data_IF_649006584329
#
_entry.id   IF_649006584329
#
_cell.length_a   1.000
_cell.length_b   1.000
_cell.length_c   1.000
_cell.angle_alpha   90.00
_cell.angle_beta   90.00
_cell.angle_gamma   90.00
#
_symmetry.space_group_name_H-M   'P 1'
#
loop_
_entity.id
_entity.type
_entity.pdbx_description
1 polymer ?
#
# COMPACT_ATOMS: atom_id res chain seq x y z
N UNK A 1 1.48 1.63 -9.85
CA UNK A 1 1.58 2.10 -10.47
C UNK A 1 1.84 3.98 -9.87
N UNK A 2 3.04 4.51 -9.99
CA UNK A 2 2.76 6.08 -9.59
C UNK A 2 2.67 6.88 -10.48
N UNK A 3 1.15 7.41 -9.93
CA UNK A 3 0.47 8.72 -10.93
C UNK A 3 0.67 9.59 -10.03
N UNK A 4 0.49 10.78 -11.22
CA UNK A 4 0.77 12.07 -11.23
C UNK A 4 -0.85 12.53 -9.98
N UNK A 5 -1.85 12.12 -10.27
CA UNK A 5 -2.57 12.28 -9.41
C UNK A 5 -2.65 11.90 -8.10
N UNK A 6 -1.90 10.52 -7.76
CA UNK A 6 -1.67 9.91 -6.11
C UNK A 6 -0.78 10.65 -6.05
N UNK A 7 0.04 11.10 -6.64
CA UNK A 7 1.30 12.04 -5.79
C UNK A 7 0.08 13.62 -5.11
N UNK A 8 -0.43 14.11 -6.12
CA UNK A 8 -1.10 15.27 -5.58
C UNK A 8 -2.13 15.00 -4.36
N UNK A 9 -3.14 13.56 -4.22
CA UNK A 9 -3.80 13.59 -3.53
C UNK A 9 -2.98 13.17 -2.43
N UNK A 10 -1.96 12.45 -2.15
CA UNK A 10 -1.22 11.92 -0.91
C UNK A 10 -0.61 13.37 -0.28
N UNK A 11 -0.44 14.54 -0.81
CA UNK A 11 0.09 16.12 -0.46
C UNK A 11 -1.28 16.70 0.17
N UNK A 12 -2.21 16.50 -0.24
CA UNK A 12 -3.64 16.79 0.24
C UNK A 12 -3.93 15.93 1.33
N UNK A 13 -3.85 14.74 1.57
CA UNK A 13 -4.22 13.93 2.44
C UNK A 13 -3.18 14.51 4.04
N UNK A 14 -2.07 14.71 3.70
CA UNK A 14 -1.06 14.88 4.52
C UNK A 14 -1.67 16.11 5.48
N UNK A 15 -1.79 17.12 4.17
CA UNK A 15 -2.18 18.64 4.89
C UNK A 15 -3.73 18.15 5.70
N UNK A 16 -4.64 17.37 4.99
CA UNK A 16 -5.95 16.70 6.10
C UNK A 16 -5.45 16.46 7.76
N UNK A 17 -4.43 15.32 7.62
CA UNK A 17 -3.83 14.81 8.65
C UNK A 17 -3.66 15.79 9.38
N UNK A 18 -2.81 16.47 9.39
CA UNK A 18 -2.25 17.99 10.51
C UNK A 18 -3.60 18.58 10.67
N UNK A 19 -4.56 19.14 10.29
CA UNK A 19 -5.28 19.56 10.17
C UNK A 19 -5.36 20.61 9.53
N UNK A 20 -4.19 21.12 8.18
CA UNK A 20 -4.06 22.31 8.06
C UNK A 20 -5.08 22.39 6.42
N UNK A 21 -5.00 23.42 5.72
CA UNK A 21 -4.94 23.14 4.43
C UNK A 21 -3.69 23.62 3.43
N UNK A 22 -4.05 22.98 2.40
CA UNK A 22 -2.67 22.47 1.64
C UNK A 22 -1.74 24.28 1.62
N UNK A 23 -2.67 25.45 1.19
CA UNK A 23 -1.78 26.60 1.42
C UNK A 23 -1.27 26.82 2.40
N UNK A 24 -1.84 26.66 3.77
CA UNK A 24 -1.25 26.63 5.24
C UNK A 24 0.07 25.86 4.86
N UNK A 25 -0.33 24.80 4.74
CA UNK A 25 1.04 23.61 4.69
C UNK A 25 1.94 24.20 3.56
N UNK A 26 2.15 24.75 2.17
CA UNK A 26 2.90 25.60 2.12
C UNK A 26 3.52 26.73 2.40
N UNK A 27 2.97 27.68 3.32
CA UNK A 27 3.26 28.63 4.00
C UNK A 27 4.13 28.46 4.78
N UNK A 28 3.99 27.06 5.77
CA UNK A 28 4.97 26.52 6.73
C UNK A 28 5.83 25.90 6.28
N UNK A 29 6.17 25.59 5.22
CA UNK A 29 6.75 24.66 4.16
C UNK A 29 7.90 26.04 3.85
N UNK A 30 7.75 27.14 4.00
CA UNK A 30 8.46 28.05 2.81
C UNK A 30 7.87 28.42 1.73
N UNK A 31 7.11 27.79 0.91
CA UNK A 31 7.04 27.89 -0.34
C UNK A 31 5.63 29.02 -0.44
N UNK A 32 5.30 29.14 -1.66
CA UNK A 32 4.25 30.16 -2.09
C UNK A 32 2.68 29.33 -1.95
N UNK A 33 2.13 30.29 -1.06
CA UNK A 33 0.80 29.47 -0.36
C UNK A 33 -0.37 28.71 -1.90
N UNK A 34 0.18 29.26 -2.98
CA UNK A 34 -0.65 29.13 -4.55
C UNK A 34 0.18 28.31 -5.23
N UNK A 35 1.07 27.33 -4.68
CA UNK A 35 2.23 26.51 -5.69
C UNK A 35 0.91 25.00 -5.28
N UNK A 36 0.81 24.54 -4.33
CA UNK A 36 -0.10 23.40 -4.32
C UNK A 36 -1.87 23.40 -5.00
N UNK A 37 -2.24 24.55 -4.92
CA UNK A 37 -3.29 24.83 -5.27
C UNK A 37 -4.46 24.13 -6.51
N UNK A 38 -4.78 23.71 -6.85
CA UNK A 38 -5.81 22.81 -8.12
C UNK A 38 -5.27 23.08 -8.91
N UNK A 39 -5.54 24.53 -9.64
CA UNK A 39 -5.60 25.22 -10.58
C UNK A 39 -3.85 25.25 -11.05
N UNK A 40 -3.27 24.96 -10.38
CA UNK A 40 -1.38 25.08 -10.66
C UNK A 40 -1.58 23.30 -11.26
N UNK A 41 -2.04 22.32 -10.80
CA UNK A 41 -1.55 21.23 -11.37
C UNK A 41 -1.77 20.48 -12.62
N UNK A 42 -2.48 21.29 -13.05
CA UNK A 42 -2.75 20.86 -14.61
C UNK A 42 -1.95 22.24 -15.30
N UNK A 43 -0.93 22.18 -16.68
CA UNK A 43 -0.17 23.06 -17.12
C UNK A 43 -0.81 23.53 -18.49
N UNK A 44 -0.44 24.68 -18.92
CA UNK A 44 -1.19 25.58 -19.72
C UNK A 44 -1.27 24.76 -21.08
N UNK A 45 -0.75 23.57 -21.28
CA UNK A 45 -0.34 22.52 -22.54
C UNK A 45 -1.82 21.27 -22.39
N UNK A 46 -1.97 21.57 -21.18
CA UNK A 46 -3.54 20.64 -20.51
C UNK A 46 -2.57 19.31 -19.72
N UNK A 47 -1.43 19.19 -19.83
CA UNK A 47 -0.50 17.93 -19.00
C UNK A 47 -0.84 18.12 -17.65
N UNK A 48 -0.80 16.87 -17.10
CA UNK A 48 -0.25 16.99 -15.12
C UNK A 48 0.66 17.25 -15.01
N UNK A 49 0.70 18.26 -14.45
CA UNK A 49 2.51 19.12 -13.86
C UNK A 49 2.67 18.29 -12.65
N UNK A 50 3.73 17.77 -12.54
CA UNK A 50 4.34 16.71 -11.60
C UNK A 50 5.44 17.94 -10.47
N UNK A 51 4.98 17.91 -9.38
CA UNK A 51 5.34 18.14 -8.05
C UNK A 51 6.92 18.26 -8.20
N UNK A 52 7.88 18.93 -8.25
CA UNK A 52 9.06 19.45 -7.90
C UNK A 52 9.26 18.35 -6.65
N UNK A 53 10.53 17.69 -6.16
CA UNK A 53 11.44 16.83 -5.13
C UNK A 53 11.94 17.76 -4.08
N UNK A 54 12.15 19.05 -4.55
CA UNK A 54 12.62 20.07 -3.48
C UNK A 54 11.07 20.65 -2.75
N UNK A 55 9.94 20.48 -3.57
CA UNK A 55 9.36 21.15 -3.00
C UNK A 55 8.47 19.94 -2.06
N UNK A 56 8.24 18.57 -2.47
CA UNK A 56 8.06 17.91 -2.06
C UNK A 56 8.64 17.41 -0.10
N UNK A 57 10.30 17.72 -0.45
CA UNK A 57 11.12 17.53 0.50
C UNK A 57 10.95 18.64 1.55
N UNK A 58 10.40 20.06 1.21
CA UNK A 58 10.19 21.09 2.03
C UNK A 58 8.98 20.60 3.42
N UNK A 59 7.93 19.64 2.36
CA UNK A 59 6.73 19.72 3.09
C UNK A 59 7.05 18.70 3.62
N UNK A 60 7.56 17.39 3.59
CA UNK A 60 7.80 16.57 4.40
C UNK A 60 8.44 17.04 5.91
N UNK A 61 9.49 18.08 5.62
CA UNK A 61 10.02 18.88 6.79
C UNK A 61 9.65 19.50 7.59
N UNK A 62 8.13 20.22 7.26
CA UNK A 62 7.13 21.27 7.82
C UNK A 62 6.20 20.32 8.15
N UNK A 63 5.88 19.31 7.81
CA UNK A 63 4.51 18.00 8.26
C UNK A 63 5.15 17.65 8.95
N UNK A 64 6.63 17.13 9.11
CA UNK A 64 7.30 16.14 10.06
C UNK A 64 6.91 14.81 9.74
N UNK A 65 6.49 14.57 8.21
CA UNK A 65 5.75 13.16 7.91
C UNK A 65 7.08 12.69 7.16
N UNK A 66 6.81 11.33 7.04
CA UNK A 66 8.27 10.55 6.74
C UNK A 66 7.57 9.93 4.98
N UNK A 67 8.30 9.53 3.73
CA UNK A 67 8.20 9.00 2.67
C UNK A 67 7.24 7.90 2.95
N UNK A 68 7.51 7.11 3.83
CA UNK A 68 6.64 6.02 4.00
C UNK A 68 4.92 5.94 4.22
N UNK A 69 5.03 7.19 5.24
CA UNK A 69 3.61 7.84 5.64
C UNK A 69 2.78 8.37 4.40
N UNK A 70 3.71 8.79 3.45
CA UNK A 70 3.19 9.65 2.46
C UNK A 70 2.61 8.59 1.47
N UNK A 71 3.27 7.61 0.82
CA UNK A 71 2.93 6.75 -0.07
C UNK A 71 2.01 5.51 0.68
N UNK A 72 1.91 5.37 2.22
CA UNK A 72 0.79 4.53 2.79
C UNK A 72 -0.76 5.19 2.77
N UNK A 73 -0.43 6.85 2.65
CA UNK A 73 -1.73 7.41 2.56
C UNK A 73 -2.46 7.49 1.03
N UNK A 74 -2.12 6.20 0.24
CA UNK A 74 -3.16 6.20 -0.78
C UNK A 74 -4.22 5.43 -0.79
N UNK A 75 -5.12 6.13 -1.61
CA UNK A 75 -6.42 4.94 -1.49
C UNK A 75 -6.03 3.83 -1.42
N UNK A 76 -6.31 2.85 -0.89
CA UNK A 76 -5.99 1.71 -1.33
C UNK A 76 -6.97 1.33 -2.37
N UNK A 77 -6.84 1.20 -3.40
CA UNK A 77 -7.51 1.25 -4.93
C UNK A 77 -7.39 -1.17 -4.61
N UNK A 78 -8.22 -1.39 -4.22
CA UNK A 78 -8.53 -2.81 -3.63
C UNK A 78 -7.51 -3.79 -4.68
N UNK A 79 -6.53 -3.92 -4.06
CA UNK A 79 -5.72 -4.85 -4.54
C UNK A 79 -4.86 -5.59 -3.65
N UNK A 80 -5.90 -6.38 -2.67
CA UNK A 80 -4.94 -6.69 -1.24
C UNK A 80 -3.88 -7.61 -2.15
N UNK A 81 -2.70 -7.51 -1.91
CA UNK A 81 -1.18 -7.63 -2.54
C UNK A 81 -1.30 -9.24 -2.20
N UNK A 82 -0.92 -9.86 -3.52
CA UNK A 82 -0.82 -11.18 -2.70
C UNK A 82 0.80 -11.42 -2.61
N UNK A 83 0.32 -11.96 -1.15
CA UNK A 83 1.55 -12.71 -0.65
C UNK A 83 2.34 -13.76 -1.49
N UNK A 84 3.37 -13.03 -2.45
CA UNK A 84 3.69 -13.54 -3.21
C UNK A 84 4.98 -14.31 -2.49
N UNK A 85 4.39 -15.49 -2.19
CA UNK A 85 5.55 -16.54 -1.37
C UNK A 85 6.38 -16.89 -2.60
N UNK A 86 7.59 -16.66 -2.56
CA UNK A 86 8.47 -16.93 -3.01
C UNK A 86 8.67 -18.51 -2.82
N UNK A 87 8.79 -19.30 -3.95
CA UNK A 87 8.51 -20.59 -3.76
C UNK A 87 10.18 -21.09 -3.82
N UNK A 88 10.86 -21.43 -2.74
CA UNK A 88 12.32 -21.59 -2.65
C UNK A 88 12.34 -23.38 -3.04
N UNK A 89 12.88 -23.35 -4.71
CA UNK A 89 12.77 -24.39 -5.10
C UNK A 89 14.18 -24.75 -5.00
N UNK A 90 14.78 -25.92 -4.47
CA UNK A 90 16.04 -26.10 -4.73
C UNK A 90 16.88 -26.34 -3.69
N UNK A 91 16.55 -26.82 -2.52
CA UNK A 91 17.64 -27.16 -1.53
C UNK A 91 17.00 -28.80 -0.78
N UNK A 92 15.90 -29.09 -1.08
CA UNK A 92 15.39 -30.36 -0.56
C UNK A 92 15.28 -31.41 -1.79
N UNK A 93 16.51 -31.28 -3.01
CA UNK A 93 16.79 -33.02 -3.58
C UNK A 93 18.04 -33.56 -2.10
N UNK A 94 17.60 -33.71 -1.14
CA UNK A 94 18.38 -33.85 -0.10
C UNK A 94 17.59 -34.65 1.14
N UNK A 95 17.42 -36.16 1.25
CA UNK A 95 16.72 -36.85 1.80
C UNK A 95 15.42 -37.10 1.38
N UNK A 96 15.29 -38.40 1.08
CA UNK A 96 13.91 -39.41 0.81
C UNK A 96 13.58 -39.46 1.65
N UNK A 97 12.09 -39.70 1.90
CA UNK A 97 11.40 -40.29 3.04
C UNK A 97 10.46 -38.88 3.67
N UNK A 98 8.89 -39.20 3.15
CA UNK A 98 8.05 -37.80 3.36
C UNK A 98 7.70 -37.90 4.69
N UNK A 99 7.41 -36.80 5.15
CA UNK A 99 6.35 -36.89 6.56
C UNK A 99 5.57 -35.55 6.46
N UNK A 100 4.24 -35.74 6.44
CA UNK A 100 3.28 -34.81 7.00
C UNK A 100 3.29 -33.58 8.46
N UNK A 101 2.59 -32.70 7.78
CA UNK A 101 1.65 -32.28 8.90
C UNK A 101 0.90 -31.44 8.58
N UNK A 102 -0.56 -31.29 9.04
CA UNK A 102 -1.21 -30.39 8.20
C UNK A 102 -1.74 -29.36 9.42
N UNK A 103 -2.23 -28.09 9.46
CA UNK A 103 -2.38 -26.90 10.36
C UNK A 103 -2.83 -25.20 9.36
N UNK A 104 -4.07 -25.26 9.20
CA UNK A 104 -5.41 -25.20 10.49
C UNK A 104 -6.92 -24.69 9.57
N UNK A 105 -8.08 -25.37 9.50
CA UNK A 105 -9.11 -25.40 9.91
C UNK A 105 -9.25 -23.44 9.72
N UNK A 106 -10.24 -23.77 8.40
CA UNK A 106 -11.23 -22.78 8.38
C UNK A 106 -12.48 -22.79 8.80
N UNK A 107 -12.80 -21.72 9.66
CA UNK A 107 -14.03 -21.74 10.43
C UNK A 107 -15.49 -21.94 9.35
N UNK A 108 -16.06 -22.56 9.78
CA UNK A 108 -17.35 -23.17 9.35
C UNK A 108 -18.34 -22.04 8.84
N UNK A 109 -19.50 -22.19 8.00
CA UNK A 109 -20.38 -21.87 7.46
C UNK A 109 -21.19 -23.06 7.35
N UNK A 110 -22.30 -23.25 7.93
CA UNK A 110 -23.60 -24.04 8.06
C UNK A 110 -23.60 -25.33 7.64
N UNK A 111 -24.36 -26.19 8.80
CA UNK A 111 -24.88 -27.42 9.20
C UNK A 111 -24.16 -28.80 8.72
N UNK A 112 -24.08 -29.43 9.59
CA UNK A 112 -23.99 -31.12 9.77
C UNK A 112 -22.94 -32.06 9.48
N UNK A 113 -22.61 -33.29 10.22
CA UNK A 113 -21.56 -33.42 10.65
C UNK A 113 -20.91 -34.77 9.40
N UNK A 114 -20.13 -34.21 9.13
CA UNK A 114 -19.30 -35.48 8.03
C UNK A 114 -18.81 -36.57 8.58
N UNK A 115 -19.29 -38.23 8.97
CA UNK A 115 -18.58 -39.54 9.44
C UNK A 115 -17.71 -39.72 8.32
N UNK A 116 -16.42 -39.45 9.06
CA UNK A 116 -15.15 -40.43 8.20
C UNK A 116 -14.91 -41.59 8.62
N UNK A 117 -15.15 -42.71 7.88
CA UNK A 117 -15.20 -44.13 7.71
C UNK A 117 -13.71 -44.07 7.27
N UNK A 118 -12.98 -44.95 7.94
CA UNK A 118 -11.61 -45.76 7.74
C UNK A 118 -11.39 -46.80 7.09
N UNK A 119 -10.96 -46.53 6.16
CA UNK A 119 -10.46 -48.21 4.90
C UNK A 119 -8.88 -48.48 5.62
N UNK A 120 -9.12 -49.68 5.88
CA UNK A 120 -7.73 -50.11 6.26
C UNK A 120 -6.86 -51.12 5.54
N UNK A 121 -5.73 -50.54 4.81
CA UNK A 121 -5.32 -51.35 3.82
C UNK A 121 -5.07 -52.61 4.53
N UNK A 122 -4.60 -53.86 3.97
CA UNK A 122 -4.55 -55.17 4.94
C UNK A 122 -2.66 -55.47 3.76
N UNK A 123 -2.06 -56.30 4.66
CA UNK A 123 -0.69 -56.20 3.95
C UNK A 123 -0.81 -57.94 3.11
#
# INVERSE_FOLDING_TARGET
>A
MLSHETVWSSIDRIAETRGLSVSALARMAGLDATAFNKSKRVGPDGRPRWPSTESLAKIFEAANADLREFFSLEPATASAAPSRAIPLIGLAQAGSGGFLVMAACRRAAAGMPCSVRRARAKS
#
